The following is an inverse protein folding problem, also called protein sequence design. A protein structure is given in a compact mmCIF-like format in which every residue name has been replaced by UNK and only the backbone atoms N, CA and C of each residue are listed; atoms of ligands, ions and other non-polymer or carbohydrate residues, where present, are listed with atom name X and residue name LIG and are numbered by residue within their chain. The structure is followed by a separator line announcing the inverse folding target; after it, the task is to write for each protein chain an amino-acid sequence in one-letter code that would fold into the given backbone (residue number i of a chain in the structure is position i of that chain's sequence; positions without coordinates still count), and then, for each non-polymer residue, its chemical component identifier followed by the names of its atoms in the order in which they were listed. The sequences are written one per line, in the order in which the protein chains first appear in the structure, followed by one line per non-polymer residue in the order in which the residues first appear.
data_IF_073961268171
#
_entry.id   IF_073961268171
#
_cell.length_a   1.000
_cell.length_b   1.000
_cell.length_c   1.000
_cell.angle_alpha   90.00
_cell.angle_beta   90.00
_cell.angle_gamma   90.00
#
_symmetry.space_group_name_H-M   'P 1'
#
loop_
_entity.id
_entity.type
_entity.pdbx_description
1 polymer ?
#
# COMPACT_ATOMS: atom_id res chain seq x y z
N UNK A 1 -4.35 13.86 -1.46
CA UNK A 1 -4.46 12.22 -1.67
C UNK A 1 -4.18 11.74 -2.78
N UNK A 2 -3.38 10.66 -3.11
CA UNK A 2 -1.91 10.21 -4.36
C UNK A 2 -2.74 8.83 -4.19
N UNK A 3 -2.90 7.72 -5.54
CA UNK A 3 -2.86 6.40 -5.15
C UNK A 3 -1.33 5.95 -5.84
N UNK A 4 -1.22 4.38 -5.36
CA UNK A 4 -0.05 4.19 -5.86
C UNK A 4 -0.40 2.15 -6.42
N UNK A 5 -0.54 1.75 -7.31
CA UNK A 5 -0.62 0.49 -7.56
C UNK A 5 0.72 -0.10 -7.53
N UNK A 6 0.77 -1.71 -6.61
CA UNK A 6 2.27 -2.32 -7.13
C UNK A 6 2.03 -3.84 -5.87
N UNK A 7 3.27 -3.92 -5.89
CA UNK A 7 3.80 -5.07 -5.12
C UNK A 7 4.62 -4.76 -4.13
N UNK A 8 3.99 -5.01 -2.91
CA UNK A 8 4.93 -5.23 -1.63
C UNK A 8 6.09 -5.70 -1.08
N UNK A 9 7.27 -5.36 -1.39
CA UNK A 9 8.69 -6.10 -1.20
C UNK A 9 9.15 -6.12 -0.09
N UNK A 10 9.08 -5.59 0.57
CA UNK A 10 9.66 -5.02 2.04
C UNK A 10 8.77 -4.65 3.21
N UNK A 11 9.07 -4.83 4.32
CA UNK A 11 8.54 -4.82 5.57
C UNK A 11 9.35 -4.67 6.74
N UNK A 12 8.77 -3.31 7.40
CA UNK A 12 9.88 -3.42 8.35
C UNK A 12 9.25 -2.35 9.48
N UNK A 13 8.65 -2.67 11.04
CA UNK A 13 8.05 -1.62 11.82
C UNK A 13 7.38 -1.05 11.63
N UNK A 14 6.49 -1.35 10.78
CA UNK A 14 5.24 -0.25 9.59
C UNK A 14 5.39 0.26 8.91
N UNK A 15 6.83 0.31 8.18
CA UNK A 15 7.55 0.78 6.89
C UNK A 15 7.51 -0.43 5.92
N UNK A 16 7.23 0.03 4.17
CA UNK A 16 7.08 -0.78 3.86
C UNK A 16 7.32 -0.24 2.43
N UNK A 17 8.06 -1.21 1.62
CA UNK A 17 8.13 -0.46 0.26
C UNK A 17 7.41 -1.22 -0.82
N UNK A 18 6.75 -0.57 -1.50
CA UNK A 18 5.72 -0.74 -2.99
C UNK A 18 6.95 -0.81 -3.97
N UNK A 19 6.95 -1.77 -5.31
CA UNK A 19 7.05 -1.81 -6.07
C UNK A 19 6.10 -1.56 -6.99
N UNK A 20 5.95 -0.73 -7.99
CA UNK A 20 5.11 -0.09 -8.40
C UNK A 20 4.89 -1.10 -10.11
N UNK A 21 4.22 -1.13 -10.83
CA UNK A 21 3.89 -1.66 -11.97
C UNK A 21 4.75 -1.10 -13.10
N UNK A 22 5.08 0.07 -13.15
CA UNK A 22 6.81 0.83 -13.68
C UNK A 22 7.79 0.65 -13.53
N UNK A 23 7.78 -0.30 -12.39
CA UNK A 23 9.17 -0.62 -11.75
C UNK A 23 9.81 0.28 -10.81
N UNK A 24 8.85 1.27 -10.48
CA UNK A 24 9.32 1.98 -9.23
C UNK A 24 9.30 1.85 -7.75
N UNK A 25 10.69 2.07 -7.20
CA UNK A 25 10.51 1.96 -5.89
C UNK A 25 9.73 2.79 -4.88
N UNK A 26 8.71 2.47 -4.13
CA UNK A 26 8.36 4.18 -3.11
C UNK A 26 8.41 3.39 -1.83
N UNK A 27 9.12 4.49 -1.15
CA UNK A 27 8.46 3.89 0.34
C UNK A 27 7.68 4.52 1.11
N UNK A 28 6.96 4.04 2.08
CA UNK A 28 6.05 4.06 2.83
C UNK A 28 5.78 4.12 4.38
N UNK A 29 5.40 4.67 4.95
CA UNK A 29 5.20 4.69 6.52
C UNK A 29 3.45 4.78 6.41
N UNK A 30 2.60 3.24 7.31
CA UNK A 30 1.93 3.11 7.48
C UNK A 30 1.36 4.02 8.82
N UNK A 31 -0.05 5.13 8.28
CA UNK A 31 -0.77 5.96 9.03
C UNK A 31 -1.21 5.15 10.82
N UNK A 32 -0.93 5.98 11.36
CA UNK A 32 -1.62 5.28 13.09
C UNK A 32 -3.26 4.97 12.71
N UNK A 33 -4.39 5.63 11.57
CA UNK A 33 -5.21 5.36 11.52
C UNK A 33 -6.19 4.46 10.17
N UNK A 34 -4.45 3.45 9.47
CA UNK A 34 -5.03 2.87 8.42
C UNK A 34 -5.26 2.12 8.37
N UNK A 35 -6.09 1.63 7.42
CA UNK A 35 -7.08 0.42 7.00
C UNK A 35 -6.75 -0.97 7.73
N UNK A 36 -5.34 -1.07 7.58
CA UNK A 36 -4.80 -2.42 8.32
C UNK A 36 -3.72 -2.01 8.86
N UNK A 37 -3.10 -2.96 9.81
CA UNK A 37 -2.72 -2.97 10.87
C UNK A 37 -0.78 -3.40 10.76
N UNK A 38 0.05 -2.87 11.16
CA UNK A 38 1.77 -3.53 10.99
C UNK A 38 1.98 -5.00 10.96
N UNK A 39 1.16 -6.05 11.38
CA UNK A 39 1.20 -7.23 11.29
C UNK A 39 0.91 -7.97 10.13
N UNK A 40 -0.10 -7.20 9.65
CA UNK A 40 -1.11 -7.43 7.96
C UNK A 40 0.25 -7.21 7.25
N UNK A 41 0.79 -6.39 7.20
CA UNK A 41 1.67 -6.16 5.66
C UNK A 41 2.46 -7.64 5.17
N UNK A 42 3.43 -8.05 6.71
CA UNK A 42 3.91 -9.04 6.03
C UNK A 42 3.30 -10.87 5.31
N UNK A 43 2.29 -10.78 5.51
CA UNK A 43 0.81 -11.49 5.32
C UNK A 43 0.84 -11.01 3.53
N UNK A 44 0.62 -9.65 3.57
CA UNK A 44 0.45 -9.14 2.08
C UNK A 44 1.72 -9.20 0.79
N UNK A 45 3.15 -9.02 1.91
CA UNK A 45 4.39 -9.56 1.28
C UNK A 45 4.46 -10.74 0.77
N UNK A 46 4.65 -11.93 1.63
CA UNK A 46 4.82 -13.14 1.19
C UNK A 46 3.91 -13.92 0.07
N UNK A 47 2.60 -13.24 0.28
CA UNK A 47 1.83 -13.36 -0.74
C UNK A 47 1.52 -12.76 -2.58
N UNK A 48 2.99 -12.02 -2.08
CA UNK A 48 2.95 -10.90 -3.28
C UNK A 48 2.03 -10.51 -4.09
N UNK A 49 0.79 -10.22 -3.26
CA UNK A 49 -0.45 -10.01 -3.87
C UNK A 49 -0.10 -7.86 -3.88
N UNK A 50 -0.61 -7.79 -5.51
CA UNK A 50 -1.06 -6.76 -6.03
C UNK A 50 -1.63 -5.92 -5.04
N UNK A 51 -1.30 -4.86 -4.57
CA UNK A 51 -2.09 -3.77 -3.57
C UNK A 51 -2.54 -2.00 -4.18
N UNK A 52 -3.53 -1.66 -4.09
CA UNK A 52 -3.46 -0.33 -4.46
C UNK A 52 -3.46 0.40 -3.39
N UNK A 53 -2.63 1.58 -2.65
CA UNK A 53 -1.96 2.29 -1.57
C UNK A 53 -2.89 3.74 -1.91
N UNK A 54 -3.84 4.79 -1.21
CA UNK A 54 -3.78 5.40 -1.05
C UNK A 54 -3.18 6.41 0.09
N UNK A 55 -2.01 7.45 -0.12
CA UNK A 55 -1.15 7.98 0.19
C UNK A 55 -0.90 9.48 0.47
N UNK A 56 -0.29 10.29 1.15
CA UNK A 56 -0.30 11.71 1.16
C UNK A 56 1.04 11.61 1.35
N UNK A 57 1.65 12.63 0.01
CA UNK A 57 3.59 13.11 0.47
C UNK A 57 3.60 14.07 1.09
N UNK A 58 4.54 13.93 2.26
CA UNK A 58 4.62 15.08 3.03
C UNK A 58 5.62 15.53 2.76
N UNK A 59 5.54 17.16 2.98
CA UNK A 59 6.60 17.95 2.31
C UNK A 59 8.02 18.02 2.64
N UNK A 60 8.30 17.14 4.15
CA UNK A 60 10.12 17.06 4.63
C UNK A 60 9.84 15.35 4.74
N UNK A 61 9.35 14.70 4.58
CA UNK A 61 9.64 13.27 4.66
C UNK A 61 10.09 12.25 3.29
N UNK A 62 11.18 11.39 3.80
CA UNK A 62 11.76 10.58 3.03
C UNK A 62 10.52 9.42 2.54
N UNK A 63 9.32 9.43 3.50
CA UNK A 63 8.55 8.09 2.61
C UNK A 63 7.18 9.17 2.80
N UNK A 64 6.27 8.10 2.09
CA UNK A 64 4.97 8.98 2.08
C UNK A 64 4.18 8.51 3.18
N UNK A 65 3.25 8.78 3.34
CA UNK A 65 2.26 8.08 4.48
C UNK A 65 1.29 7.46 3.93
N UNK A 66 1.28 6.57 4.17
CA UNK A 66 -0.14 5.47 3.49
C UNK A 66 -1.11 5.31 4.35
N UNK A 67 -2.44 5.60 3.80
CA UNK A 67 -3.84 5.91 4.85
C UNK A 67 -4.79 4.64 4.31
N UNK A 68 -4.47 4.00 3.53
CA UNK A 68 -5.47 2.94 2.75
C UNK A 68 -4.54 1.73 2.00
N UNK A 69 -4.49 0.61 1.97
CA UNK A 69 -4.07 -0.34 1.59
C UNK A 69 -5.61 -1.23 1.18
N UNK A 70 -5.66 -1.16 0.16
CA UNK A 70 -6.68 -2.52 -0.80
C UNK A 70 -5.76 -3.59 -1.31
N UNK A 71 -6.49 -4.65 -1.77
CA UNK A 71 -6.01 -5.73 -2.49
C UNK A 71 -6.60 -5.37 -3.85
N UNK A 72 -5.77 -5.46 -5.10
CA UNK A 72 -6.31 -5.72 -6.36
C UNK A 72 -7.11 -6.34 -6.55
N UNK A 73 -7.40 -7.31 -5.90
CA UNK A 73 -8.53 -8.50 -6.40
C UNK A 73 -9.91 -7.69 -5.15
N UNK A 74 -9.75 -7.21 -4.66
CA UNK A 74 -11.44 -6.45 -3.61
C UNK A 74 -11.73 -5.25 -4.79
N UNK A 75 -11.10 -4.61 -5.85
CA UNK A 75 -11.25 -3.66 -6.13
C UNK A 75 -12.35 -3.83 -7.71
N UNK A 76 -12.55 -5.20 -7.73
CA UNK A 76 -13.21 -5.79 -8.43
C UNK A 76 -14.73 -5.95 -8.22
N UNK A 77 -14.82 -6.25 -6.65
CA UNK A 77 -16.59 -6.51 -6.23
C UNK A 77 -16.96 -5.16 -6.07
N UNK A 78 -16.62 -4.21 -6.47
CA UNK A 78 -17.60 -2.61 -6.50
C UNK A 78 -18.09 -2.36 -7.92
N UNK A 79 -18.63 -3.36 -9.02
CA UNK A 79 -19.43 -3.39 -9.81
C UNK A 79 -19.71 -4.75 -10.20
N UNK A 80 -20.98 -4.70 -9.64
CA UNK A 80 -22.53 -5.16 -10.22
C UNK A 80 -23.37 -4.68 -9.24
N UNK A 81 -23.96 -3.61 -9.42
CA UNK A 81 -25.39 -2.91 -9.15
C UNK A 81 -26.37 -3.71 -10.49
N UNK A 82 -27.27 -3.91 -10.05
CA UNK A 82 -28.41 -4.78 -10.90
C UNK A 82 -29.18 -3.75 -12.08
#
# INVERSE_FOLDING_TARGET
MQSAEGVITLVQEGRFALVTDGGRVMQFLLARDASLEPQDLPLLKRNQRRVRVDYTEPSRLVAHVAHMLRTADDIFTERIEP
#
